data_IF_390477254009
#
_entry.id   IF_390477254009
#
_cell.length_a   1.000
_cell.length_b   1.000
_cell.length_c   1.000
_cell.angle_alpha   90.00
_cell.angle_beta   90.00
_cell.angle_gamma   90.00
#
_symmetry.space_group_name_H-M   'P 1'
#
loop_
_entity.id
_entity.type
_entity.pdbx_description
1 polymer ?
#
# COMPACT_ATOMS: atom_id res chain seq x y z
N UNK A 1 -1.28 -29.35 15.97
CA UNK A 1 -0.23 -28.22 16.54
C UNK A 1 -0.33 -27.09 16.07
N UNK A 2 -1.54 -26.89 15.17
CA UNK A 2 -1.69 -25.44 14.73
C UNK A 2 -2.28 -24.48 15.43
N UNK A 3 -3.21 -25.01 16.58
CA UNK A 3 -4.08 -24.37 17.08
C UNK A 3 -4.18 -23.31 18.46
N UNK A 4 -2.93 -23.95 18.19
CA UNK A 4 -2.46 -23.08 20.00
C UNK A 4 -1.32 -21.81 19.05
N UNK A 5 -1.82 -20.64 20.05
CA UNK A 5 -0.50 -19.19 19.89
C UNK A 5 0.53 -19.52 20.65
N UNK A 6 1.68 -19.12 19.75
CA UNK A 6 3.09 -19.62 20.07
C UNK A 6 3.61 -19.00 21.45
N UNK A 7 4.51 -19.97 22.42
CA UNK A 7 4.91 -19.07 23.79
C UNK A 7 5.58 -19.09 23.44
N UNK A 8 6.96 -19.47 22.80
CA UNK A 8 8.03 -18.48 22.55
C UNK A 8 8.26 -17.74 22.18
N UNK A 9 8.41 -16.45 23.03
CA UNK A 9 8.62 -14.84 22.55
C UNK A 9 9.95 -14.56 21.71
N UNK A 10 9.76 -14.03 20.77
CA UNK A 10 11.42 -13.02 20.14
C UNK A 10 11.56 -12.10 21.09
N UNK A 11 12.38 -11.15 21.00
CA UNK A 11 13.04 -9.99 21.43
C UNK A 11 13.41 -8.93 20.09
N UNK A 12 13.09 -8.06 20.39
CA UNK A 12 12.76 -6.87 18.51
C UNK A 12 13.66 -5.70 19.86
N UNK A 13 14.26 -4.80 19.06
CA UNK A 13 14.89 -3.83 19.03
C UNK A 13 14.64 -3.03 17.57
N UNK A 14 14.88 -1.36 17.96
CA UNK A 14 14.75 -0.23 16.94
C UNK A 14 16.60 -0.21 16.64
N UNK A 15 16.77 -0.09 15.04
CA UNK A 15 18.21 -0.42 14.90
C UNK A 15 18.31 1.35 13.89
N UNK A 16 18.88 2.32 14.40
CA UNK A 16 19.27 3.47 13.86
C UNK A 16 19.63 3.34 12.58
N UNK A 17 19.42 4.02 11.42
CA UNK A 17 19.76 3.49 9.98
C UNK A 17 21.05 4.67 9.94
N UNK A 18 20.96 5.70 10.85
CA UNK A 18 22.62 6.71 10.70
C UNK A 18 23.62 6.22 11.65
N UNK A 19 23.17 5.92 13.06
CA UNK A 19 24.71 5.89 13.92
C UNK A 19 24.32 4.86 14.41
N UNK A 20 23.52 3.57 14.08
CA UNK A 20 23.61 2.39 14.04
C UNK A 20 23.67 1.86 15.92
N UNK A 21 23.02 2.87 16.41
CA UNK A 21 22.13 2.77 18.46
C UNK A 21 21.04 2.17 17.90
N UNK A 22 20.95 1.15 19.02
CA UNK A 22 20.00 0.38 19.27
C UNK A 22 19.55 0.92 20.46
N UNK A 23 17.86 0.51 20.38
CA UNK A 23 17.35 1.18 21.76
C UNK A 23 15.95 -0.18 21.60
N UNK A 24 15.70 -0.63 22.94
CA UNK A 24 14.42 -1.56 23.41
C UNK A 24 13.46 -1.27 22.51
N UNK A 25 12.40 -2.39 21.70
CA UNK A 25 11.11 -1.93 21.70
C UNK A 25 10.12 -2.05 22.08
N UNK A 26 10.11 -1.67 23.55
CA UNK A 26 9.02 -1.07 24.53
C UNK A 26 8.52 0.34 24.60
N UNK A 27 9.37 1.08 23.88
CA UNK A 27 9.46 2.50 23.93
C UNK A 27 9.12 3.26 22.19
N UNK A 28 7.81 4.65 22.75
CA UNK A 28 7.21 5.01 21.59
C UNK A 28 8.81 5.71 21.06
N UNK A 29 9.33 5.25 20.16
CA UNK A 29 10.73 5.90 19.35
C UNK A 29 10.22 5.97 17.74
N UNK A 30 10.17 6.70 16.74
CA UNK A 30 9.91 6.99 15.32
C UNK A 30 11.45 7.72 15.16
N UNK A 31 11.76 8.22 15.71
CA UNK A 31 13.36 8.63 15.09
C UNK A 31 14.16 8.88 16.52
N UNK A 32 15.63 8.48 16.01
CA UNK A 32 17.00 8.56 16.70
C UNK A 32 17.19 9.34 17.29
N UNK A 33 16.72 9.45 18.79
CA UNK A 33 16.95 10.28 19.81
C UNK A 33 18.55 11.13 19.76
N UNK A 34 19.97 10.38 19.50
CA UNK A 34 21.21 10.73 19.18
C UNK A 34 21.40 11.39 17.74
N UNK A 35 20.67 11.36 16.51
CA UNK A 35 21.33 11.80 14.98
C UNK A 35 19.88 12.30 14.15
N UNK A 36 18.73 11.62 14.89
CA UNK A 36 17.33 12.25 13.95
C UNK A 36 17.05 11.32 13.05
N UNK A 37 17.60 10.28 12.75
CA UNK A 37 17.23 9.17 11.68
C UNK A 37 16.21 8.16 12.27
N UNK A 38 15.99 7.47 10.99
CA UNK A 38 14.56 6.73 11.18
C UNK A 38 14.99 5.08 11.46
N UNK A 39 14.37 4.32 12.01
CA UNK A 39 14.58 3.17 12.55
C UNK A 39 14.73 2.00 11.43
N UNK A 40 15.00 0.52 11.64
CA UNK A 40 14.44 -0.42 10.93
C UNK A 40 14.12 -1.25 12.53
N UNK A 41 12.94 -2.05 12.21
CA UNK A 41 12.69 -2.79 13.84
C UNK A 41 13.58 -4.40 13.30
N UNK A 42 14.53 -5.06 14.21
CA UNK A 42 15.34 -6.13 13.93
C UNK A 42 14.54 -6.98 14.87
N UNK A 43 14.52 -8.35 14.71
CA UNK A 43 14.65 -9.28 15.76
C UNK A 43 15.94 -9.76 16.18
N UNK A 44 15.86 -9.66 17.60
CA UNK A 44 17.46 -10.12 18.30
C UNK A 44 17.42 -11.59 17.82
N UNK A 45 17.07 -12.40 17.97
CA UNK A 45 17.36 -13.68 18.32
C UNK A 45 16.70 -14.15 16.69
N UNK A 46 17.10 -13.51 15.52
CA UNK A 46 16.79 -14.00 14.34
C UNK A 46 17.30 -15.29 13.77
N UNK A 47 18.62 -15.62 14.21
CA UNK A 47 19.05 -16.76 14.09
C UNK A 47 18.44 -17.80 14.52
N UNK A 48 17.84 -17.88 15.79
CA UNK A 48 16.86 -19.10 16.07
C UNK A 48 16.08 -19.28 15.41
N UNK A 49 14.96 -18.87 14.41
CA UNK A 49 14.41 -18.93 13.51
C UNK A 49 14.69 -20.00 12.24
N UNK A 50 16.67 -20.23 11.86
CA UNK A 50 16.94 -20.64 11.58
C UNK A 50 17.08 -22.01 12.19
N UNK A 51 16.76 -22.50 13.12
CA UNK A 51 16.70 -23.72 14.09
C UNK A 51 15.09 -24.68 13.38
N UNK A 52 14.11 -24.00 12.83
CA UNK A 52 13.20 -24.82 11.85
C UNK A 52 13.48 -24.73 10.58
N UNK A 53 13.27 -25.49 10.20
CA UNK A 53 14.19 -25.81 8.80
C UNK A 53 13.07 -25.13 7.64
N UNK A 54 13.23 -25.05 6.40
CA UNK A 54 12.22 -24.24 5.62
C UNK A 54 11.13 -24.58 5.07
N UNK A 55 11.16 -26.01 5.32
CA UNK A 55 9.85 -27.13 4.68
C UNK A 55 8.89 -27.03 6.11
N UNK A 56 9.15 -26.95 7.52
CA UNK A 56 9.09 -26.99 8.79
C UNK A 56 7.73 -25.60 8.96
N UNK A 57 8.81 -24.58 8.36
CA UNK A 57 8.18 -22.86 8.20
C UNK A 57 6.88 -22.70 7.36
N UNK A 58 7.01 -23.69 6.08
CA UNK A 58 5.92 -23.38 5.23
C UNK A 58 5.03 -24.06 5.55
N UNK A 59 5.27 -25.41 5.99
CA UNK A 59 4.25 -26.18 6.48
C UNK A 59 3.41 -25.41 7.52
N UNK A 60 4.18 -25.16 8.75
CA UNK A 60 3.88 -24.23 10.05
C UNK A 60 2.40 -23.11 9.04
N UNK A 61 2.94 -21.72 8.17
CA UNK A 61 2.09 -20.95 7.80
C UNK A 61 0.84 -21.75 6.78
N UNK A 62 0.85 -22.89 6.40
CA UNK A 62 -0.20 -23.49 4.84
C UNK A 62 -1.08 -23.87 6.39
N UNK A 63 -0.67 -24.35 7.39
CA UNK A 63 -1.60 -24.92 8.22
C UNK A 63 -2.26 -23.94 8.92
N UNK A 64 -1.61 -22.65 9.13
CA UNK A 64 -2.51 -21.77 9.65
C UNK A 64 -3.23 -20.68 9.21
N UNK A 65 -3.56 -21.36 7.85
CA UNK A 65 -4.63 -20.80 6.66
C UNK A 65 -5.54 -21.54 7.04
N UNK A 66 -6.27 -22.38 7.78
CA UNK A 66 -7.33 -22.67 8.04
C UNK A 66 -7.26 -22.89 9.98
N UNK A 67 -6.32 -21.86 10.12
CA UNK A 67 -6.75 -21.63 12.14
C UNK A 67 -7.59 -21.03 11.66
N UNK A 68 -8.03 -20.94 13.47
CA UNK A 68 -9.41 -20.18 14.31
C UNK A 68 -9.00 -19.37 15.00
N UNK A 69 -7.55 -19.39 15.39
CA UNK A 69 -6.94 -18.11 16.03
C UNK A 69 -6.95 -16.96 15.54
N UNK A 70 -7.78 -16.00 15.95
CA UNK A 70 -8.26 -14.70 15.31
C UNK A 70 -6.65 -14.15 15.25
N UNK A 71 -5.63 -14.24 17.03
CA UNK A 71 -4.32 -13.95 16.97
C UNK A 71 -3.37 -14.30 15.87
N UNK A 72 -3.79 -15.09 14.98
CA UNK A 72 -2.49 -16.13 13.84
C UNK A 72 -3.63 -16.22 12.39
N UNK A 73 -4.66 -15.02 12.17
CA UNK A 73 -5.07 -14.45 10.92
C UNK A 73 -4.32 -13.12 10.44
N UNK A 74 -4.95 -13.14 9.27
CA UNK A 74 -4.15 -11.75 8.64
C UNK A 74 -2.57 -11.80 8.77
N UNK A 75 -2.12 -11.14 9.11
CA UNK A 75 -0.81 -10.77 8.65
C UNK A 75 -0.04 -11.55 9.86
N UNK A 76 -0.97 -11.54 10.62
CA UNK A 76 -0.15 -12.03 11.93
C UNK A 76 0.04 -13.97 11.68
N UNK A 77 -0.50 -14.13 10.28
CA UNK A 77 -0.23 -15.67 9.81
C UNK A 77 1.11 -16.20 10.68
N UNK A 78 2.31 -14.94 9.58
CA UNK A 78 3.16 -15.30 9.65
C UNK A 78 3.81 -14.11 10.97
N UNK A 79 3.37 -14.73 12.29
CA UNK A 79 3.63 -14.20 13.53
C UNK A 79 5.18 -13.85 14.12
N UNK A 80 5.61 -14.82 13.79
CA UNK A 80 7.59 -15.36 14.11
C UNK A 80 8.10 -14.16 13.44
N UNK A 81 7.88 -13.79 12.41
CA UNK A 81 8.32 -13.11 11.35
C UNK A 81 8.23 -11.31 10.95
N UNK A 82 6.63 -11.24 12.03
CA UNK A 82 6.75 -9.80 11.82
C UNK A 82 6.56 -8.97 13.51
N UNK A 83 5.92 -9.85 14.89
CA UNK A 83 6.01 -9.09 15.55
C UNK A 83 6.08 -10.11 17.44
N UNK A 84 7.41 -10.93 16.99
CA UNK A 84 7.21 -12.04 18.13
C UNK A 84 7.12 -11.61 19.70
N UNK A 85 7.36 -10.65 19.50
CA UNK A 85 6.89 -10.21 21.23
C UNK A 85 5.27 -9.78 21.80
N UNK A 86 4.65 -9.47 20.78
CA UNK A 86 2.88 -9.29 21.10
C UNK A 86 2.73 -10.45 21.48
N UNK A 87 1.68 -10.19 22.72
CA UNK A 87 1.07 -11.27 23.16
C UNK A 87 -0.71 -11.59 22.17
N UNK A 88 -1.17 -12.75 22.55
CA UNK A 88 -2.05 -13.00 21.45
C UNK A 88 -3.55 -12.17 21.90
N UNK A 89 -3.76 -11.84 23.01
CA UNK A 89 -4.28 -10.72 23.45
C UNK A 89 -4.33 -9.33 23.20
N UNK A 90 -3.17 -8.74 22.66
CA UNK A 90 -3.15 -7.53 21.88
C UNK A 90 -3.01 -7.79 20.56
N UNK A 91 -3.02 -8.56 19.64
CA UNK A 91 -2.96 -8.58 18.49
C UNK A 91 -4.63 -7.93 17.86
N UNK A 92 -4.41 -7.35 17.07
CA UNK A 92 -5.96 -6.25 16.59
C UNK A 92 -5.68 -7.18 15.02
N UNK A 93 -6.83 -7.08 14.91
CA UNK A 93 -7.72 -8.49 13.24
C UNK A 93 -8.70 -7.53 12.62
N UNK A 94 -8.91 -7.22 12.01
CA UNK A 94 -10.36 -6.84 10.70
C UNK A 94 -10.35 -7.43 9.94
N UNK A 95 -9.70 -8.23 9.22
CA UNK A 95 -9.73 -8.97 8.07
C UNK A 95 -8.19 -8.50 6.99
N UNK A 96 -7.97 -7.73 7.57
CA UNK A 96 -6.56 -7.42 6.69
C UNK A 96 -5.65 -8.20 6.58
N UNK A 97 -4.72 -8.38 5.41
CA UNK A 97 -4.00 -9.35 4.82
C UNK A 97 -4.80 -10.14 4.21
N UNK A 98 -3.45 -11.26 3.15
CA UNK A 98 -4.25 -12.73 3.07
C UNK A 98 -5.09 -11.84 1.39
N UNK A 99 -4.81 -10.69 1.13
CA UNK A 99 -5.23 -10.18 -0.46
C UNK A 99 -5.45 -11.08 -1.07
N UNK A 100 -5.97 -11.52 -2.05
CA UNK A 100 -6.38 -12.22 -3.56
C UNK A 100 -5.02 -11.45 -4.44
N UNK A 101 -4.47 -12.75 -4.83
CA UNK A 101 -3.99 -12.63 -6.00
C UNK A 101 -4.56 -12.94 -7.29
N UNK A 102 -5.21 -11.76 -8.28
CA UNK A 102 -5.93 -12.09 -9.44
C UNK A 102 -5.29 -12.11 -10.35
N UNK A 103 -4.99 -12.94 -11.39
CA UNK A 103 -4.65 -12.57 -12.97
C UNK A 103 -5.04 -11.64 -13.20
N UNK A 104 -4.35 -11.49 -14.50
CA UNK A 104 -5.08 -10.31 -15.40
C UNK A 104 -5.97 -11.01 -16.23
N UNK A 105 -7.21 -10.18 -16.70
CA UNK A 105 -7.98 -10.79 -18.07
C UNK A 105 -7.37 -10.99 -18.91
N UNK A 106 -7.41 -12.45 -19.61
CA UNK A 106 -7.17 -12.75 -21.34
C UNK A 106 -6.81 -11.88 -21.82
N UNK A 107 -8.07 -11.12 -22.01
CA UNK A 107 -7.68 -9.96 -23.33
C UNK A 107 -6.36 -8.68 -22.87
N UNK A 108 -6.87 -8.81 -21.42
CA UNK A 108 -5.43 -7.48 -21.20
C UNK A 108 -3.81 -8.27 -21.71
N UNK A 109 -3.82 -9.36 -20.88
CA UNK A 109 -3.04 -10.14 -21.21
C UNK A 109 -2.38 -10.01 -22.68
N UNK A 110 -2.94 -10.44 -23.53
CA UNK A 110 -3.00 -10.34 -24.69
C UNK A 110 -2.27 -9.44 -25.59
N UNK A 111 -3.07 -8.10 -24.73
CA UNK A 111 -2.82 -6.24 -25.47
C UNK A 111 -1.25 -6.35 -24.87
N UNK A 112 -0.91 -6.82 -23.76
CA UNK A 112 0.42 -6.44 -23.06
C UNK A 112 1.32 -7.51 -23.26
N UNK A 113 0.77 -8.56 -23.71
CA UNK A 113 1.88 -9.55 -24.29
C UNK A 113 3.15 -10.02 -23.21
N UNK A 114 2.26 -10.18 -21.86
CA UNK A 114 3.01 -10.69 -21.05
C UNK A 114 2.12 -11.31 -20.04
N UNK A 115 2.42 -12.58 -19.04
CA UNK A 115 1.22 -13.14 -18.05
C UNK A 115 2.00 -12.38 -16.67
N UNK A 116 0.47 -11.75 -16.00
CA UNK A 116 0.61 -11.18 -15.16
C UNK A 116 -0.60 -10.93 -13.96
N UNK A 117 -0.82 -10.99 -13.28
CA UNK A 117 -1.31 -10.63 -11.95
C UNK A 117 -1.62 -9.49 -11.35
N UNK A 118 -3.02 -8.80 -10.21
CA UNK A 118 -3.19 -7.53 -9.40
C UNK A 118 -3.04 -8.79 -8.00
N UNK A 119 -2.33 -8.40 -7.26
CA UNK A 119 -2.34 -8.29 -5.43
C UNK A 119 -3.50 -7.01 -4.76
N UNK A 120 -4.52 -7.85 -4.53
CA UNK A 120 -5.62 -6.50 -4.54
C UNK A 120 -5.80 -6.52 -3.51
N UNK A 121 -4.90 -5.41 -2.81
CA UNK A 121 -4.67 -4.35 -1.51
C UNK A 121 -5.82 -3.71 -1.22
N UNK A 122 -6.83 -3.47 -1.56
CA UNK A 122 -8.07 -2.42 -2.07
C UNK A 122 -8.80 -3.35 -1.26
N UNK A 123 -8.67 -4.44 -1.28
CA UNK A 123 -9.45 -5.35 -0.40
C UNK A 123 -9.69 -5.79 1.25
N UNK A 124 -8.55 -5.14 1.55
CA UNK A 124 -8.04 -4.64 3.20
C UNK A 124 -9.23 -3.95 3.73
N UNK A 125 -9.53 -3.65 5.10
CA UNK A 125 -10.71 -3.25 5.52
C UNK A 125 -11.34 -2.05 5.10
N UNK A 126 -10.21 -0.64 5.22
CA UNK A 126 -10.16 0.67 4.88
C UNK A 126 -9.89 0.68 3.38
N UNK A 127 -10.09 -0.10 2.70
CA UNK A 127 -9.82 -0.61 0.97
C UNK A 127 -8.00 0.16 0.61
N UNK A 128 -7.27 0.00 1.46
CA UNK A 128 -6.15 -0.08 1.33
C UNK A 128 -4.74 -1.51 1.71
N UNK A 129 -3.47 -1.05 1.65
CA UNK A 129 -2.31 -1.80 1.68
C UNK A 129 -2.09 -1.11 3.35
N UNK A 130 -2.66 0.01 3.39
CA UNK A 130 -2.37 0.74 4.88
C UNK A 130 -2.56 -0.30 6.11
N UNK A 131 -3.79 -0.89 6.04
CA UNK A 131 -3.73 -2.10 7.23
C UNK A 131 -3.45 -2.69 7.59
N UNK A 132 -2.50 -3.52 6.66
CA UNK A 132 -1.54 -4.34 6.99
C UNK A 132 -0.29 -3.90 8.24
N UNK A 133 0.13 -2.36 8.12
CA UNK A 133 0.51 -1.45 8.96
C UNK A 133 0.25 -1.31 9.54
N UNK A 134 -1.41 -0.65 9.97
CA UNK A 134 -1.95 -0.32 11.21
C UNK A 134 -2.31 -1.86 11.99
N UNK A 135 -2.81 -2.92 11.37
CA UNK A 135 -2.63 -3.91 12.28
C UNK A 135 -1.55 -4.36 13.43
N UNK A 136 -0.43 -4.18 12.58
CA UNK A 136 0.90 -4.38 13.20
C UNK A 136 1.28 -3.08 14.40
N UNK A 137 0.39 -1.86 14.38
CA UNK A 137 0.91 -0.65 14.85
C UNK A 137 0.05 -0.69 16.40
N UNK A 138 -1.07 -0.94 15.57
CA UNK A 138 -1.95 -1.10 16.75
C UNK A 138 -2.16 -1.79 17.89
N UNK A 139 -1.54 -3.10 17.33
CA UNK A 139 -1.71 -4.31 18.21
C UNK A 139 -0.19 -4.34 19.34
N UNK A 140 1.14 -3.19 18.45
CA UNK A 140 2.22 -3.14 19.60
C UNK A 140 1.38 -2.04 20.80
N UNK A 141 0.76 -1.16 20.00
CA UNK A 141 0.17 0.33 20.73
C UNK A 141 -0.44 -0.40 21.69
N UNK A 142 -1.73 -1.37 21.83
CA UNK A 142 -2.22 -1.98 22.86
C UNK A 142 -1.17 -3.08 23.43
N UNK A 143 -0.48 -3.73 23.25
CA UNK A 143 0.91 -4.40 24.03
C UNK A 143 1.57 -3.08 24.75
N UNK A 144 2.05 -2.16 24.70
CA UNK A 144 2.58 -1.50 24.90
C UNK A 144 1.37 -0.75 26.08
N UNK A 145 0.53 -0.19 25.91
CA UNK A 145 -0.41 0.46 26.82
C UNK A 145 -0.61 -0.52 27.99
N UNK A 146 -0.65 -1.73 27.60
CA UNK A 146 -1.49 -2.85 28.81
C UNK A 146 0.00 -3.10 30.04
N UNK A 147 1.43 -3.29 29.05
CA UNK A 147 2.66 -3.35 30.06
C UNK A 147 2.64 -2.58 30.38
N UNK A 148 2.38 -1.00 30.20
CA UNK A 148 3.24 0.51 31.15
C UNK A 148 2.07 0.83 31.76
N UNK A 149 0.73 0.17 31.83
CA UNK A 149 -0.83 0.46 32.27
C UNK A 149 -0.90 1.77 32.17
N UNK A 150 -1.11 2.29 30.71
CA UNK A 150 -1.42 3.69 30.39
C UNK A 150 -2.71 3.89 30.25
N UNK A 151 -3.28 4.77 30.90
CA UNK A 151 -4.53 4.69 30.67
C UNK A 151 -5.20 5.46 29.50
N UNK A 152 -4.18 6.47 28.75
CA UNK A 152 -4.42 7.46 27.54
C UNK A 152 -3.27 7.48 26.76
N UNK A 153 -3.46 7.05 25.44
CA UNK A 153 -2.49 7.45 24.25
C UNK A 153 -3.34 7.53 22.89
N UNK A 154 -2.53 9.25 22.51
CA UNK A 154 -3.13 9.88 21.95
C UNK A 154 -2.41 9.52 20.05
N UNK A 155 -4.07 8.92 19.27
CA UNK A 155 -2.82 8.48 18.22
C UNK A 155 -2.89 9.19 17.28
N UNK A 156 -2.38 9.77 16.48
CA UNK A 156 -2.00 10.95 15.42
C UNK A 156 -1.53 10.77 13.89
N UNK A 157 -2.41 10.80 13.34
CA UNK A 157 -2.04 10.77 11.82
C UNK A 157 -2.01 11.61 10.47
N UNK A 158 -1.29 12.40 10.22
CA UNK A 158 -0.90 13.48 9.47
C UNK A 158 -0.90 13.20 8.24
N UNK A 159 -2.53 13.21 7.63
CA UNK A 159 -2.83 12.20 5.98
C UNK A 159 -3.61 12.60 5.62
N UNK A 160 -4.07 13.00 4.17
CA UNK A 160 -5.34 13.81 3.64
C UNK A 160 -5.38 12.25 3.15
N UNK A 161 -5.69 11.00 3.34
CA UNK A 161 -5.82 9.86 2.65
C UNK A 161 -5.94 8.56 3.11
N UNK A 162 -5.41 7.43 2.33
CA UNK A 162 -5.45 5.89 3.24
C UNK A 162 -5.16 5.59 4.43
N UNK A 163 -3.65 6.65 4.80
CA UNK A 163 -2.96 6.41 5.88
C UNK A 163 -4.04 6.76 7.26
N UNK A 164 -4.74 7.88 6.98
CA UNK A 164 -5.47 8.46 8.12
C UNK A 164 -7.06 7.83 7.94
N UNK A 165 -7.97 7.19 6.78
CA UNK A 165 -8.48 6.27 6.56
C UNK A 165 -8.31 5.07 7.56
N UNK A 166 -7.10 4.39 7.14
CA UNK A 166 -6.98 3.08 8.15
C UNK A 166 -6.69 3.51 9.56
N UNK A 167 -6.29 4.30 9.91
CA UNK A 167 -6.18 5.00 11.36
C UNK A 167 -7.01 4.95 12.32
N UNK A 168 -8.20 5.73 11.52
CA UNK A 168 -8.97 6.01 12.53
C UNK A 168 -10.22 4.76 12.06
N UNK A 169 -10.02 3.50 11.35
CA UNK A 169 -10.89 2.95 11.23
C UNK A 169 -10.42 1.75 12.74
N UNK A 170 -8.54 1.15 12.61
CA UNK A 170 -7.86 0.63 13.46
C UNK A 170 -8.45 1.43 15.27
N UNK A 171 -8.29 2.70 15.46
CA UNK A 171 -8.59 3.69 16.80
C UNK A 171 -9.76 3.18 17.08
N UNK A 172 -10.92 3.52 15.90
CA UNK A 172 -12.32 3.28 16.39
C UNK A 172 -12.54 1.37 16.75
N UNK A 173 -12.06 0.77 16.30
CA UNK A 173 -12.11 -1.06 16.50
C UNK A 173 -11.47 -1.13 17.93
N UNK A 174 -10.29 -0.53 18.23
CA UNK A 174 -9.39 -0.86 19.30
C UNK A 174 -9.88 -0.14 20.87
N UNK A 175 -11.15 1.27 20.70
CA UNK A 175 -11.38 1.33 21.45
C UNK A 175 -10.13 2.21 22.98
N UNK A 176 -10.65 2.56 23.50
CA UNK A 176 -10.13 3.25 24.90
C UNK A 176 -9.31 2.16 24.98
N UNK A 177 -7.45 2.44 25.51
CA UNK A 177 -7.18 3.37 26.06
C UNK A 177 -6.63 4.78 24.68
N UNK A 178 -6.52 4.34 23.21
CA UNK A 178 -6.38 5.09 21.99
C UNK A 178 -7.53 5.93 21.67
N UNK A 179 -6.71 7.48 21.78
CA UNK A 179 -7.79 8.13 21.34
C UNK A 179 -6.84 8.51 19.47
N UNK A 180 -8.27 9.05 18.67
CA UNK A 180 -7.66 8.70 17.22
C UNK A 180 -7.67 10.60 16.99
N UNK A 181 -6.68 11.43 16.40
CA UNK A 181 -6.91 12.45 16.02
C UNK A 181 -6.28 12.00 14.62
N UNK A 182 -6.88 12.98 13.54
CA UNK A 182 -6.34 12.86 12.15
C UNK A 182 -6.05 14.57 11.86
N UNK A 183 -4.75 14.87 11.86
CA UNK A 183 -4.25 16.57 11.49
C UNK A 183 -4.26 17.02 9.99
N UNK A 184 -5.26 17.77 9.44
CA UNK A 184 -5.08 17.77 7.63
C UNK A 184 -4.69 19.66 7.66
N UNK A 185 -4.37 20.07 6.49
CA UNK A 185 -4.06 21.33 5.82
C UNK A 185 -5.57 21.69 5.60
N UNK A 186 -6.11 22.96 6.13
CA UNK A 186 -7.37 23.47 6.06
C UNK A 186 -7.70 23.72 4.70
N UNK A 187 -8.72 23.50 3.95
CA UNK A 187 -9.41 23.50 2.54
C UNK A 187 -8.67 22.77 1.57
N UNK A 188 -7.67 21.91 1.68
CA UNK A 188 -6.79 20.81 1.02
C UNK A 188 -7.53 19.54 0.45
N UNK A 189 -8.55 19.20 1.27
CA UNK A 189 -8.52 18.25 1.20
C UNK A 189 -10.60 17.61 0.93
N UNK A 190 -10.45 16.45 0.07
CA UNK A 190 -11.74 16.19 -0.51
C UNK A 190 -12.91 15.55 0.04
N UNK A 191 -14.39 15.32 0.72
CA UNK A 191 -15.41 15.04 1.33
C UNK A 191 -14.58 13.56 0.78
N UNK A 192 -14.76 13.10 0.31
CA UNK A 192 -14.26 11.35 -0.07
C UNK A 192 -13.00 11.11 0.95
N UNK A 193 -11.57 11.88 0.51
CA UNK A 193 -10.46 11.54 1.60
C UNK A 193 -11.15 11.80 3.26
N UNK A 194 -12.60 12.46 3.80
CA UNK A 194 -12.92 12.56 4.93
C UNK A 194 -13.53 11.58 5.19
N UNK A 195 -14.38 10.91 4.27
CA UNK A 195 -15.65 10.36 4.35
C UNK A 195 -15.26 9.21 5.77
N UNK A 196 -14.12 8.22 5.49
CA UNK A 196 -13.57 7.23 6.55
C UNK A 196 -13.07 7.41 7.71
N UNK A 197 -12.62 8.85 8.00
CA UNK A 197 -11.96 9.36 8.98
C UNK A 197 -13.13 10.01 10.11
N UNK A 198 -13.70 10.48 9.25
CA UNK A 198 -15.05 11.29 9.98
C UNK A 198 -16.44 10.22 10.35
N UNK A 199 -16.38 9.08 9.50
CA UNK A 199 -17.21 8.14 9.85
C UNK A 199 -17.25 7.55 10.98
N UNK A 200 -15.51 6.87 11.23
CA UNK A 200 -15.13 6.17 12.32
C UNK A 200 -14.95 6.78 13.09
N UNK A 201 -15.74 8.26 14.31
CA UNK A 201 -15.34 9.09 14.57
C UNK A 201 -13.85 9.40 15.08
N UNK A 202 -13.32 9.91 14.21
CA UNK A 202 -12.16 10.25 15.02
C UNK A 202 -12.07 11.82 14.79
N UNK A 203 -11.44 12.54 15.56
CA UNK A 203 -11.27 13.90 15.75
C UNK A 203 -10.24 14.32 14.97
N UNK A 204 -10.64 15.37 13.57
CA UNK A 204 -10.41 15.82 12.80
C UNK A 204 -10.21 17.14 12.80
N UNK A 205 -9.08 17.62 12.73
CA UNK A 205 -8.77 18.78 12.89
C UNK A 205 -7.82 19.54 11.55
N UNK A 206 -8.27 20.93 11.76
CA UNK A 206 -7.55 21.40 10.27
C UNK A 206 -6.99 21.97 10.73
N UNK A 207 -5.61 22.32 9.85
CA UNK A 207 -4.56 23.28 10.66
C UNK A 207 -4.43 24.76 9.21
N UNK A 208 -4.12 26.09 9.01
CA UNK A 208 -3.83 26.76 8.12
C UNK A 208 -2.27 26.70 8.03
N UNK A 209 -1.96 25.77 7.09
CA UNK A 209 -0.68 25.72 6.32
C UNK A 209 -0.96 24.51 5.04
N UNK A 210 0.33 23.92 4.49
CA UNK A 210 0.71 22.64 4.04
C UNK A 210 0.62 21.48 4.85
N UNK A 211 0.61 20.23 4.62
CA UNK A 211 1.03 18.95 4.84
C UNK A 211 1.85 19.03 5.61
N UNK A 212 3.42 19.72 5.02
CA UNK A 212 4.63 19.76 5.98
C UNK A 212 4.57 20.22 7.04
N UNK A 213 3.42 21.36 7.58
CA UNK A 213 3.01 22.15 8.67
C UNK A 213 2.19 21.19 9.89
N UNK A 214 1.39 20.62 9.18
CA UNK A 214 0.77 19.23 9.67
C UNK A 214 1.77 18.12 10.22
N UNK A 215 3.16 18.02 9.65
CA UNK A 215 3.80 16.90 10.20
C UNK A 215 4.65 17.41 11.25
N UNK A 216 4.89 18.99 11.15
CA UNK A 216 6.41 18.93 12.14
C UNK A 216 5.34 19.41 13.50
N UNK A 217 3.98 19.65 13.53
CA UNK A 217 2.82 19.70 14.48
C UNK A 217 3.46 18.38 15.50
N UNK A 218 2.66 17.80 14.36
CA UNK A 218 2.51 15.69 15.20
C UNK A 218 4.12 15.38 15.70
N UNK A 219 5.01 16.02 14.91
CA UNK A 219 6.31 15.56 15.77
C UNK A 219 6.74 16.09 16.81
N UNK A 220 6.49 17.51 16.93
CA UNK A 220 6.50 18.18 18.06
C UNK A 220 5.59 17.57 19.32
N UNK A 221 4.35 16.90 18.66
CA UNK A 221 3.33 16.48 19.76
C UNK A 221 4.16 15.16 20.46
N UNK A 222 4.99 14.36 19.09
CA UNK A 222 5.11 12.82 19.94
C UNK A 222 6.64 13.22 20.49
N UNK A 223 7.31 14.50 20.25
CA UNK A 223 8.87 14.28 21.19
C UNK A 223 8.25 14.93 22.57
N UNK A 224 7.14 15.46 22.85
CA UNK A 224 6.86 15.85 24.49
C UNK A 224 6.10 15.49 24.79
N UNK A 225 4.49 14.79 24.49
CA UNK A 225 3.85 14.22 24.69
C UNK A 225 3.79 12.75 24.24
N UNK A 226 3.07 11.67 25.02
CA UNK A 226 2.73 10.33 25.16
C UNK A 226 1.79 10.13 23.80
N UNK A 227 2.03 10.73 22.39
CA UNK A 227 1.62 10.64 21.15
C UNK A 227 2.31 9.37 20.30
N UNK A 228 1.34 8.22 19.95
CA UNK A 228 1.62 7.64 18.83
C UNK A 228 1.21 7.91 17.13
N UNK A 229 2.61 8.13 16.67
CA UNK A 229 2.71 8.84 15.19
C UNK A 229 2.31 7.46 14.38
N UNK A 230 1.50 8.00 13.89
CA UNK A 230 0.95 6.79 12.40
C UNK A 230 1.12 6.87 10.92
N UNK A 231 2.33 7.94 11.01
CA UNK A 231 3.02 7.82 9.55
C UNK A 231 4.05 6.98 9.51
N UNK A 232 4.32 7.24 8.60
CA UNK A 232 5.78 6.64 7.50
C UNK A 232 6.71 6.17 8.32
N UNK A 233 7.54 7.58 9.02
CA UNK A 233 8.43 7.48 10.37
C UNK A 233 8.22 6.00 11.12
N UNK A 234 6.89 5.49 11.21
CA UNK A 234 6.57 4.31 12.53
C UNK A 234 7.07 2.92 11.86
N UNK A 235 8.03 2.50 12.55
CA UNK A 235 8.80 0.82 12.16
C UNK A 235 7.70 -0.14 12.40
N UNK A 236 7.08 0.23 13.51
CA UNK A 236 6.05 -1.33 13.43
C UNK A 236 4.91 -1.18 12.23
N UNK A 237 4.36 -0.02 11.66
CA UNK A 237 3.92 -0.33 10.40
C UNK A 237 4.71 -0.99 9.29
N UNK A 238 5.96 -0.98 9.05
CA UNK A 238 7.01 -1.24 8.42
C UNK A 238 6.44 -2.61 8.15
N UNK A 239 6.83 -3.29 9.41
CA UNK A 239 7.11 -4.83 9.67
C UNK A 239 4.99 -5.20 9.69
N UNK A 240 4.49 -5.14 9.89
CA UNK A 240 2.81 -5.19 9.53
C UNK A 240 2.84 -5.42 7.83
N UNK A 241 3.41 -4.80 7.08
CA UNK A 241 3.23 -4.73 5.29
C UNK A 241 4.38 -5.60 5.27
N UNK A 242 5.04 -6.06 5.83
CA UNK A 242 6.22 -7.06 5.21
C UNK A 242 5.24 -8.65 4.79
N UNK A 243 3.87 -8.55 5.05
CA UNK A 243 3.54 -9.51 4.89
C UNK A 243 3.14 -9.96 3.76
N UNK A 244 2.90 -8.94 2.54
CA UNK A 244 2.63 -8.89 1.08
C UNK A 244 4.13 -9.90 0.83
N UNK A 245 4.87 -9.95 1.19
CA UNK A 245 6.45 -10.60 0.48
C UNK A 245 6.21 -11.70 1.03
N UNK A 246 5.55 -12.11 1.89
CA UNK A 246 5.21 -13.80 2.75
C UNK A 246 3.96 -14.74 2.55
N UNK A 247 3.03 -13.37 1.77
CA UNK A 247 1.60 -13.64 1.14
C UNK A 247 1.81 -14.22 -0.19
N UNK A 248 2.48 -13.27 -0.81
CA UNK A 248 3.30 -13.62 -2.13
C UNK A 248 3.80 -15.16 -2.63
N UNK A 249 5.15 -14.84 -1.63
CA UNK A 249 5.78 -16.26 -1.81
C UNK A 249 4.56 -17.63 -1.30
N UNK A 250 3.72 -17.29 -0.51
CA UNK A 250 3.16 -18.48 -0.26
C UNK A 250 2.43 -18.90 -1.56
N UNK A 251 1.84 -18.14 -2.03
CA UNK A 251 0.61 -18.11 -2.98
C UNK A 251 1.28 -18.36 -4.25
N UNK A 252 2.52 -18.46 -4.58
CA UNK A 252 3.11 -18.93 -5.60
C UNK A 252 4.40 -19.98 -5.07
N UNK A 253 3.73 -21.08 -3.97
CA UNK A 253 4.18 -22.20 -3.65
C UNK A 253 5.54 -22.07 -3.17
N UNK A 254 5.87 -20.90 -2.56
CA UNK A 254 7.55 -20.27 -2.20
C UNK A 254 8.01 -20.13 -3.72
N UNK A 255 8.33 -20.61 -4.73
CA UNK A 255 8.60 -20.50 -6.34
C UNK A 255 8.49 -18.92 -6.99
N UNK A 256 9.56 -18.19 -6.25
CA UNK A 256 9.56 -16.19 -7.15
C UNK A 256 10.05 -16.41 -7.88
N UNK A 257 10.95 -17.34 -8.61
CA UNK A 257 11.81 -17.16 -9.76
C UNK A 257 10.85 -17.02 -11.14
N UNK A 258 11.49 -15.84 -11.61
CA UNK A 258 10.95 -15.41 -12.78
C UNK A 258 9.79 -14.21 -12.63
N UNK A 259 9.57 -13.51 -10.96
CA UNK A 259 8.85 -13.05 -10.58
C UNK A 259 9.25 -11.84 -10.67
N UNK A 260 8.51 -10.44 -11.40
CA UNK A 260 8.89 -9.29 -10.98
C UNK A 260 7.59 -8.55 -10.75
N UNK A 261 8.17 -7.78 -9.42
CA UNK A 261 7.14 -6.84 -8.96
C UNK A 261 7.38 -5.46 -8.82
N UNK A 262 6.16 -5.28 -9.15
CA UNK A 262 5.81 -3.77 -9.63
C UNK A 262 4.96 -3.12 -8.49
N UNK A 263 5.32 -2.13 -7.99
CA UNK A 263 5.18 -1.50 -6.79
C UNK A 263 5.01 0.03 -6.61
N UNK A 264 4.12 1.06 -6.25
CA UNK A 264 4.11 2.20 -6.25
C UNK A 264 4.91 2.83 -5.31
N UNK A 265 5.31 3.92 -5.58
CA UNK A 265 6.52 4.10 -4.66
C UNK A 265 6.27 6.31 -4.22
N UNK A 266 5.64 6.41 -2.82
CA UNK A 266 5.50 7.66 -2.29
C UNK A 266 6.30 7.33 -0.79
N UNK A 267 5.74 7.41 0.02
CA UNK A 267 7.28 7.56 1.28
C UNK A 267 7.57 5.98 1.31
N UNK A 268 7.94 5.16 0.16
CA UNK A 268 8.67 3.97 0.53
C UNK A 268 8.45 3.64 1.50
N UNK A 269 7.76 3.24 2.58
CA UNK A 269 7.51 2.22 3.53
C UNK A 269 7.18 1.03 2.87
N UNK A 270 6.27 0.76 1.66
CA UNK A 270 5.34 -0.60 1.50
C UNK A 270 6.91 -1.19 0.35
N UNK A 271 7.31 -0.58 -0.48
CA UNK A 271 8.75 -1.26 -0.83
C UNK A 271 9.67 -1.47 -0.02
N UNK A 272 10.28 -0.60 1.00
CA UNK A 272 10.84 -0.64 2.27
C UNK A 272 10.67 -2.63 3.19
N UNK A 273 9.07 -2.42 3.53
CA UNK A 273 8.69 -3.44 3.75
C UNK A 273 8.57 -4.83 3.05
N UNK A 274 8.14 -4.94 1.82
CA UNK A 274 8.20 -5.66 0.34
C UNK A 274 9.76 -6.82 0.97
N UNK A 275 10.66 -5.44 0.23
CA UNK A 275 12.19 -5.79 0.05
C UNK A 275 13.27 -7.12 1.75
N UNK A 276 12.03 -5.71 2.75
CA UNK A 276 12.86 -6.44 4.15
C UNK A 276 11.98 -8.20 4.33
N UNK A 277 10.60 -8.18 3.84
CA UNK A 277 10.45 -9.52 3.78
C UNK A 277 10.83 -10.63 2.89
N UNK A 278 11.00 -10.31 1.39
CA UNK A 278 11.99 -11.24 1.03
C UNK A 278 13.20 -11.19 1.40
N UNK A 279 13.90 -10.68 1.54
CA UNK A 279 15.15 -10.99 2.67
C UNK A 279 15.51 -12.11 3.37
N UNK A 280 14.17 -11.43 3.88
CA UNK A 280 13.92 -12.59 5.33
C UNK A 280 13.63 -13.88 4.93
N UNK A 281 12.78 -14.44 4.33
CA UNK A 281 12.27 -15.72 3.39
C UNK A 281 13.83 -16.63 2.39
N UNK A 282 14.17 -15.15 1.67
CA UNK A 282 15.70 -15.61 1.38
C UNK A 282 16.66 -16.35 2.34
N UNK A 283 17.03 -15.62 3.77
CA UNK A 283 17.82 -15.61 4.35
C UNK A 283 17.25 -16.90 5.60
N UNK A 284 16.17 -17.09 5.41
CA UNK A 284 15.24 -18.45 6.30
C UNK A 284 15.54 -19.74 5.02
N UNK A 285 15.86 -19.58 4.26
CA UNK A 285 15.89 -20.35 2.51
C UNK A 285 14.20 -20.96 2.11
N UNK A 286 13.08 -20.24 2.76
CA UNK A 286 12.13 -20.48 2.18
C UNK A 286 11.27 -20.25 0.62
N UNK A 287 12.79 -19.11 0.61
CA UNK A 287 12.74 -18.48 -1.28
C UNK A 287 14.35 -19.35 -1.43
N UNK A 288 14.07 -19.77 -2.70
CA UNK A 288 15.92 -19.91 -3.15
C UNK A 288 16.40 -18.49 -4.20
N UNK A 289 15.65 -17.59 -4.56
CA UNK A 289 16.04 -16.54 -4.94
C UNK A 289 14.95 -15.57 -4.80
N UNK A 290 15.35 -14.32 -4.83
CA UNK A 290 14.63 -12.96 -4.60
C UNK A 290 14.13 -13.04 -6.12
N UNK A 291 12.38 -12.32 -5.77
CA UNK A 291 11.89 -11.58 -7.04
C UNK A 291 12.18 -10.40 -7.60
N UNK A 292 12.39 -9.76 -8.84
CA UNK A 292 12.80 -8.71 -9.33
C UNK A 292 11.88 -7.94 -8.47
N UNK A 293 12.21 -6.49 -8.11
CA UNK A 293 11.34 -5.49 -7.46
C UNK A 293 11.36 -4.27 -8.18
N UNK A 294 10.32 -3.48 -8.68
CA UNK A 294 10.35 -2.53 -9.70
C UNK A 294 9.35 -1.40 -9.32
N UNK A 295 10.30 -0.67 -8.54
CA UNK A 295 9.68 0.38 -7.97
C UNK A 295 9.38 1.53 -8.85
N UNK A 296 7.68 1.94 -8.60
CA UNK A 296 7.44 2.98 -9.52
C UNK A 296 6.79 4.19 -9.46
N UNK A 297 7.32 5.07 -10.01
CA UNK A 297 6.81 6.57 -9.67
C UNK A 297 6.87 7.47 -10.74
N UNK A 298 5.29 8.62 -10.70
CA UNK A 298 5.12 9.43 -11.30
C UNK A 298 6.13 10.55 -11.60
N UNK A 299 6.42 11.07 -12.75
CA UNK A 299 7.05 12.21 -13.14
C UNK A 299 6.95 13.46 -12.56
N UNK A 300 6.01 13.27 -11.91
CA UNK A 300 5.59 14.78 -10.79
C UNK A 300 6.44 14.78 -9.39
N UNK A 301 6.52 13.35 -9.35
CA UNK A 301 7.04 13.06 -7.62
C UNK A 301 8.26 11.73 -7.91
N UNK A 302 9.33 12.37 -8.01
CA UNK A 302 10.24 11.18 -8.92
C UNK A 302 11.19 11.27 -8.05
N UNK A 303 11.59 11.10 -7.20
CA UNK A 303 13.11 11.61 -6.05
C UNK A 303 13.72 10.07 -5.99
N UNK A 304 13.21 9.19 -6.08
CA UNK A 304 13.75 7.67 -5.83
C UNK A 304 14.06 7.62 -7.26
N UNK A 305 12.84 7.74 -8.35
CA UNK A 305 13.68 7.43 -9.88
C UNK A 305 15.20 8.15 -9.88
N UNK A 306 15.61 9.51 -9.82
CA UNK A 306 16.15 10.37 -10.10
C UNK A 306 17.62 10.25 -9.42
N UNK A 307 17.56 9.19 -8.29
CA UNK A 307 18.56 8.63 -7.58
C UNK A 307 18.96 7.86 -7.92
N UNK A 308 18.30 6.90 -8.47
CA UNK A 308 19.20 5.31 -8.85
C UNK A 308 18.93 5.52 -10.35
N UNK A 309 18.41 6.20 -11.01
CA UNK A 309 18.89 6.90 -12.86
C UNK A 309 20.49 7.27 -12.99
N UNK A 310 21.25 8.09 -12.20
CA UNK A 310 22.41 8.38 -11.98
C UNK A 310 23.13 6.70 -11.59
N UNK A 311 24.36 7.35 -12.06
CA UNK A 311 25.36 6.47 -12.15
C UNK A 311 25.67 6.50 -10.53
N UNK A 312 26.32 5.16 -10.05
CA UNK A 312 26.39 4.80 -8.98
C UNK A 312 27.35 5.70 -8.01
N UNK A 313 28.26 6.03 -8.82
CA UNK A 313 29.05 7.02 -7.90
C UNK A 313 28.49 7.74 -8.00
N UNK A 314 28.22 8.69 -8.95
CA UNK A 314 27.32 10.14 -8.41
C UNK A 314 26.09 10.41 -8.20
N UNK A 315 25.45 9.10 -7.73
CA UNK A 315 24.22 9.21 -6.75
C UNK A 315 24.43 10.13 -5.46
N UNK A 316 23.92 11.02 -5.48
CA UNK A 316 23.52 12.09 -4.58
C UNK A 316 22.04 12.59 -4.09
N UNK A 317 21.04 12.43 -2.90
CA UNK A 317 20.05 12.38 -2.29
C UNK A 317 19.57 13.84 -2.98
N UNK A 318 18.31 14.28 -3.42
CA UNK A 318 17.98 15.52 -3.60
C UNK A 318 16.58 15.17 -3.77
N UNK A 319 15.92 15.89 -2.58
CA UNK A 319 14.39 15.97 -3.16
C UNK A 319 13.58 16.83 -3.68
N UNK A 320 12.57 16.32 -4.13
CA UNK A 320 12.32 16.92 -5.59
C UNK A 320 10.98 18.22 -5.53
N UNK A 321 10.58 19.09 -5.53
CA UNK A 321 9.22 19.96 -5.93
C UNK A 321 8.52 18.90 -6.60
N UNK A 322 7.30 18.49 -5.60
CA UNK A 322 5.88 17.84 -6.17
C UNK A 322 5.25 18.82 -7.46
N UNK A 323 4.81 18.45 -8.36
CA UNK A 323 3.45 19.15 -8.90
C UNK A 323 2.19 18.03 -8.97
N UNK A 324 1.14 18.28 -9.13
CA UNK A 324 -0.36 17.54 -8.72
C UNK A 324 0.16 16.33 -10.04
N UNK A 325 -0.51 15.37 -9.20
CA UNK A 325 -0.11 13.99 -9.74
C UNK A 325 -1.41 13.05 -9.67
N UNK A 326 -2.05 12.44 -10.63
CA UNK A 326 -2.83 11.54 -10.21
C UNK A 326 -2.53 10.02 -9.00
N UNK A 327 -1.48 9.87 -9.27
CA UNK A 327 -0.97 9.06 -8.13
C UNK A 327 -1.12 9.72 -6.49
N UNK A 328 -2.42 10.15 -6.26
CA UNK A 328 -2.13 11.17 -5.19
C UNK A 328 -1.94 11.26 -3.93
N UNK A 329 -2.06 9.37 -3.55
CA UNK A 329 -1.30 8.31 -2.37
C UNK A 329 0.47 8.48 -2.43
N UNK A 330 0.92 8.82 -3.55
CA UNK A 330 2.64 8.40 -3.56
C UNK A 330 3.27 9.78 -3.90
N UNK A 331 2.16 10.89 -4.30
CA UNK A 331 2.76 12.35 -4.12
C UNK A 331 3.77 13.10 -3.35
N UNK A 332 4.79 12.50 -3.30
CA UNK A 332 5.84 12.96 -2.07
C UNK A 332 7.19 13.34 -2.97
N UNK A 333 7.84 13.89 -2.54
CA UNK A 333 8.99 14.58 -3.22
C UNK A 333 10.33 14.23 -1.93
N UNK A 334 9.58 14.41 -0.32
CA UNK A 334 11.11 13.42 -0.15
C UNK A 334 10.27 12.09 1.03
N UNK A 335 10.58 11.44 0.54
CA UNK A 335 10.16 9.97 1.04
C UNK A 335 10.94 9.49 2.64
N UNK A 336 10.22 9.74 3.27
CA UNK A 336 10.90 9.58 4.70
C UNK A 336 11.45 8.20 4.85
N UNK A 337 11.20 7.21 4.33
CA UNK A 337 11.50 5.84 4.19
C UNK A 337 12.83 5.71 3.28
N UNK A 338 13.24 6.47 2.76
CA UNK A 338 14.64 6.41 1.46
C UNK A 338 15.91 6.08 2.01
N UNK A 339 15.87 6.65 3.78
CA UNK A 339 17.09 5.66 4.30
C UNK A 339 17.10 4.38 4.41
N UNK A 340 16.29 3.80 4.57
CA UNK A 340 15.64 2.48 4.24
C UNK A 340 15.42 1.71 3.22
N UNK A 341 14.81 2.04 1.98
CA UNK A 341 15.27 2.19 0.88
C UNK A 341 16.32 1.67 0.14
N UNK A 342 17.96 3.08 1.00
CA UNK A 342 19.07 2.52 0.64
C UNK A 342 19.22 1.51 0.81
N UNK A 343 19.28 1.31 2.31
CA UNK A 343 20.20 0.40 2.86
C UNK A 343 19.36 -1.37 2.51
N UNK A 344 18.04 -1.22 2.23
CA UNK A 344 17.86 -2.91 2.14
C UNK A 344 17.84 -2.95 0.55
N UNK A 345 17.54 -1.80 -0.66
CA UNK A 345 17.93 -1.71 -1.83
C UNK A 345 19.66 -2.82 -2.17
N UNK A 346 20.82 -2.27 -1.02
CA UNK A 346 22.00 -2.79 -1.14
C UNK A 346 22.08 -4.16 -1.55
N UNK A 347 21.14 -4.46 0.34
CA UNK A 347 21.27 -5.83 0.47
C UNK A 347 20.66 -7.09 -0.53
N UNK A 348 19.40 -6.11 -0.84
CA UNK A 348 18.84 -6.59 -2.01
C UNK A 348 19.61 -7.05 -3.32
N UNK A 349 20.33 -6.10 -3.80
CA UNK A 349 21.26 -6.10 -5.08
C UNK A 349 22.35 -6.95 -5.13
N UNK A 350 22.80 -7.04 -3.65
CA UNK A 350 23.71 -8.01 -2.92
C UNK A 350 23.07 -9.76 -2.67
N UNK A 351 22.15 -9.28 -2.43
CA UNK A 351 22.03 -11.24 -2.97
C UNK A 351 21.25 -11.61 -3.85
N UNK A 352 20.39 -10.76 -4.90
CA UNK A 352 19.61 -11.20 -5.87
C UNK A 352 20.57 -10.60 -7.37
N UNK A 353 21.19 -9.95 -7.38
CA UNK A 353 22.36 -9.59 -8.55
C UNK A 353 21.78 -8.04 -8.46
N UNK A 354 21.97 -7.07 -9.78
CA UNK A 354 22.00 -5.74 -10.00
C UNK A 354 20.56 -5.52 -10.54
N UNK A 355 20.24 -6.47 -11.11
CA UNK A 355 19.08 -6.94 -11.47
C UNK A 355 17.76 -6.64 -10.69
N UNK A 356 18.48 -7.06 -9.26
CA UNK A 356 16.87 -7.64 -8.26
C UNK A 356 15.80 -6.23 -8.01
N UNK A 357 16.65 -5.25 -8.37
CA UNK A 357 16.19 -3.69 -7.69
C UNK A 357 16.14 -2.53 -8.56
N UNK A 358 14.83 -2.06 -9.13
CA UNK A 358 15.10 -0.99 -10.00
C UNK A 358 13.96 -0.13 -10.05
N UNK A 359 14.21 1.21 -10.29
CA UNK A 359 12.76 2.34 -10.30
C UNK A 359 12.53 2.61 -11.53
N UNK A 360 11.32 2.36 -12.00
CA UNK A 360 10.97 3.05 -13.42
C UNK A 360 9.90 5.01 -13.03
N UNK A 361 10.10 5.47 -14.29
CA UNK A 361 9.07 6.21 -14.34
C UNK A 361 8.23 6.19 -15.31
N UNK A 362 7.00 6.88 -14.81
CA UNK A 362 5.62 6.93 -15.52
C UNK A 362 5.14 8.21 -15.65
N UNK A 363 4.43 8.59 -16.97
CA UNK A 363 3.51 10.04 -17.24
C UNK A 363 2.31 9.82 -16.53
N UNK A 364 1.57 11.05 -16.15
CA UNK A 364 0.23 10.85 -15.60
C UNK A 364 -0.93 10.46 -16.74
N UNK A 365 -0.25 10.65 -17.70
CA UNK A 365 -1.61 9.99 -19.04
C UNK A 365 -1.48 8.51 -18.76
N UNK A 366 -0.34 7.99 -18.70
CA UNK A 366 0.17 6.71 -18.60
C UNK A 366 -0.74 5.91 -17.76
N UNK A 367 -0.46 6.53 -16.55
CA UNK A 367 -0.64 6.37 -14.86
C UNK A 367 -2.61 6.28 -15.40
N UNK A 368 -3.00 7.15 -15.86
CA UNK A 368 -4.64 7.13 -16.26
C UNK A 368 -5.19 6.09 -17.02
N UNK A 369 -4.78 6.15 -18.34
CA UNK A 369 -5.12 4.91 -19.20
C UNK A 369 -5.40 3.86 -18.53
N UNK A 370 -3.87 3.58 -17.78
CA UNK A 370 -3.58 1.99 -17.33
C UNK A 370 -4.85 1.92 -16.20
N UNK A 371 -4.66 2.55 -15.39
CA UNK A 371 -6.00 2.42 -14.58
C UNK A 371 -7.12 1.79 -15.41
N UNK A 372 -7.66 2.82 -16.35
CA UNK A 372 -8.86 2.62 -16.87
C UNK A 372 -9.27 0.78 -17.50
N UNK A 373 -8.06 1.51 -18.45
CA UNK A 373 -7.67 0.11 -19.02
C UNK A 373 -7.81 -1.33 -18.25
N UNK A 374 -7.28 -1.36 -16.69
CA UNK A 374 -7.43 -2.28 -15.85
C UNK A 374 -8.86 -2.31 -15.19
N UNK A 375 -9.20 -1.29 -15.24
CA UNK A 375 -10.77 -1.38 -14.82
C UNK A 375 -12.09 -2.10 -15.39
N UNK A 376 -11.42 -1.71 -17.25
CA UNK A 376 -12.60 -2.02 -18.11
C UNK A 376 -12.15 -3.85 -18.38
N UNK A 377 -11.16 -3.99 -17.56
CA UNK A 377 -11.05 -5.63 -17.41
C UNK A 377 -11.31 -6.37 -16.51
N UNK A 378 -11.84 -5.66 -15.77
CA UNK A 378 -12.84 -5.84 -14.78
C UNK A 378 -11.61 -6.56 -13.34
N UNK A 379 -10.75 -5.68 -13.28
CA UNK A 379 -9.67 -5.47 -12.41
C UNK A 379 -9.91 -3.80 -11.24
N UNK A 380 -9.89 -4.17 -10.14
CA UNK A 380 -10.04 -2.81 -8.73
C UNK A 380 -8.90 -2.14 -8.91
N UNK A 381 -8.12 -1.56 -9.89
CA UNK A 381 -6.87 -0.59 -9.83
C UNK A 381 -7.58 0.56 -9.05
N UNK A 382 -6.84 1.35 -8.28
CA UNK A 382 -6.82 2.72 -8.19
C UNK A 382 -5.70 3.42 -9.13
N UNK A 383 -5.40 4.67 -8.69
CA UNK A 383 -4.46 5.61 -9.73
C UNK A 383 -2.80 4.48 -9.52
N UNK A 384 -2.58 3.97 -8.58
CA UNK A 384 -1.26 3.68 -8.06
C UNK A 384 -1.25 2.42 -8.19
N UNK A 385 -2.58 1.59 -8.93
CA UNK A 385 -2.15 0.12 -9.34
C UNK A 385 -1.63 0.58 -10.70
N UNK A 386 -2.82 1.61 -11.74
CA UNK A 386 -2.21 1.95 -12.81
C UNK A 386 -1.18 2.21 -13.26
N UNK A 387 -0.30 2.97 -12.16
CA UNK A 387 1.23 3.45 -12.05
C UNK A 387 1.79 2.12 -12.14
N UNK A 388 1.53 1.29 -11.42
CA UNK A 388 2.02 -0.57 -11.35
C UNK A 388 2.00 -0.92 -13.43
N UNK A 389 0.81 -0.43 -13.57
CA UNK A 389 0.28 -1.17 -15.08
C UNK A 389 1.35 -0.73 -16.21
N UNK A 390 1.34 1.00 -15.79
CA UNK A 390 1.96 1.84 -16.93
C UNK A 390 3.45 1.45 -16.65
N UNK A 391 4.26 1.15 -14.95
CA UNK A 391 5.58 0.89 -15.29
C UNK A 391 6.19 -0.41 -15.89
N UNK A 392 4.85 -1.40 -15.91
CA UNK A 392 5.32 -2.96 -16.52
C UNK A 392 5.34 -2.61 -17.93
N UNK A 393 4.66 -1.87 -18.98
CA UNK A 393 4.25 -1.35 -20.03
C UNK A 393 5.85 -0.69 -20.47
N UNK A 394 6.29 0.12 -19.44
CA UNK A 394 7.24 0.49 -19.76
C UNK A 394 8.56 -0.07 -19.62
N UNK A 395 8.49 -0.85 -19.06
CA UNK A 395 9.72 -2.17 -18.42
C UNK A 395 9.74 -3.19 -19.66
N UNK A 396 8.95 -3.44 -20.05
CA UNK A 396 8.73 -4.31 -21.31
C UNK A 396 8.94 -3.05 -22.58
N UNK A 397 9.08 -2.31 -23.03
CA UNK A 397 9.17 -1.34 -23.97
C UNK A 397 10.75 -0.85 -23.84
N UNK A 398 11.46 -0.85 -22.45
CA UNK A 398 12.92 -0.65 -22.28
C UNK A 398 13.65 -1.88 -22.35
N UNK A 399 12.95 -3.56 -22.07
CA UNK A 399 13.98 -4.79 -22.60
C UNK A 399 14.22 -4.75 -21.13
N UNK A 400 13.56 -4.58 -20.15
CA UNK A 400 14.20 -4.75 -18.88
C UNK A 400 13.24 -6.05 -18.20
N UNK A 401 12.01 -6.29 -18.63
CA UNK A 401 11.03 -7.51 -18.42
C UNK A 401 10.91 -8.22 -19.74
N UNK A 402 11.39 -9.55 -19.40
CA UNK A 402 11.31 -10.66 -20.49
C UNK A 402 9.83 -11.03 -20.75
N UNK A 403 9.20 -11.34 -21.97
CA UNK A 403 8.37 -11.71 -22.10
C UNK A 403 7.57 -13.11 -21.70
N UNK A 404 8.96 -13.86 -21.03
CA UNK A 404 8.82 -15.43 -20.18
C UNK A 404 8.76 -15.02 -18.90
N UNK A 405 9.17 -14.15 -18.23
CA UNK A 405 8.87 -13.23 -16.50
C UNK A 405 7.36 -13.14 -16.68
N UNK A 406 7.38 -13.36 -14.85
CA UNK A 406 5.58 -13.06 -14.70
C UNK A 406 5.43 -11.97 -13.90
N UNK A 407 4.38 -11.10 -13.55
CA UNK A 407 4.64 -9.96 -13.04
C UNK A 407 3.39 -9.77 -12.07
N UNK A 408 3.88 -9.32 -10.92
CA UNK A 408 2.65 -9.00 -9.84
C UNK A 408 2.90 -7.46 -9.74
N UNK A 409 1.51 -6.84 -10.05
CA UNK A 409 0.96 -5.32 -9.44
C UNK A 409 0.28 -5.50 -8.28
N UNK A 410 1.13 -4.37 -7.84
CA UNK A 410 0.45 -4.16 -6.60
C UNK A 410 -1.05 -2.99 -6.55
N UNK A 411 -1.82 -3.58 -6.10
CA UNK A 411 -2.96 -2.36 -6.00
C UNK A 411 -3.09 -2.07 -4.98
N UNK A 412 -2.84 -1.65 -4.58
CA UNK A 412 -2.88 -0.81 -3.32
C UNK A 412 -3.71 -0.63 -2.42
N UNK A 413 -4.57 0.28 -3.17
CA UNK A 413 -6.20 0.66 -2.73
C UNK A 413 -7.05 0.13 -3.98
N UNK A 414 -8.49 0.68 -3.33
CA UNK A 414 -9.18 0.34 -4.18
C UNK A 414 -9.91 1.21 -4.87
N UNK A 415 -10.05 0.94 -6.52
CA UNK A 415 -10.76 2.05 -7.54
C UNK A 415 -11.43 3.38 -6.78
N UNK A 416 -12.28 3.32 -5.85
CA UNK A 416 -13.54 3.60 -5.71
C UNK A 416 -13.08 4.79 -4.88
N UNK A 417 -11.27 4.65 -3.93
CA UNK A 417 -10.95 5.82 -3.00
C UNK A 417 -10.81 6.94 -4.07
N UNK A 418 -10.14 6.78 -5.39
CA UNK A 418 -9.81 7.47 -6.56
C UNK A 418 -10.77 8.00 -7.63
N UNK A 419 -12.25 7.87 -7.34
CA UNK A 419 -13.38 7.67 -8.24
C UNK A 419 -13.13 9.27 -8.68
N UNK A 420 -13.24 10.32 -8.08
CA UNK A 420 -13.03 11.66 -8.54
C UNK A 420 -12.11 11.80 -9.74
N UNK A 421 -11.03 11.43 -9.43
CA UNK A 421 -10.03 11.15 -11.07
C UNK A 421 -10.39 10.55 -12.33
N UNK A 422 -11.15 9.46 -12.31
CA UNK A 422 -11.97 9.04 -13.10
C UNK A 422 -13.37 9.84 -13.94
N UNK A 423 -14.05 10.79 -12.83
CA UNK A 423 -14.66 11.71 -13.25
C UNK A 423 -13.91 12.93 -13.73
N UNK A 424 -13.19 13.14 -13.49
CA UNK A 424 -12.40 14.25 -13.79
C UNK A 424 -11.49 14.02 -15.61
N UNK A 425 -11.30 12.76 -16.03
CA UNK A 425 -10.96 12.02 -16.81
C UNK A 425 -12.46 12.20 -17.87
N UNK A 426 -13.22 11.56 -17.37
CA UNK A 426 -14.61 11.47 -18.72
C UNK A 426 -15.43 12.37 -18.82
N UNK A 427 -15.09 13.93 -17.79
CA UNK A 427 -15.58 14.96 -17.79
C UNK A 427 -14.56 15.89 -18.56
N UNK A 428 -13.32 15.65 -19.42
CA UNK A 428 -13.24 16.48 -19.71
C UNK A 428 -12.19 17.66 -19.03
N UNK A 429 -11.91 17.50 -17.67
CA UNK A 429 -12.16 18.61 -16.52
C UNK A 429 -10.62 18.60 -15.88
N UNK A 430 -9.38 17.95 -16.14
CA UNK A 430 -8.36 18.29 -15.48
C UNK A 430 -8.03 19.58 -16.01
N UNK A 431 -7.21 19.97 -14.70
CA UNK A 431 -6.24 20.97 -14.84
C UNK A 431 -5.27 20.84 -15.88
N UNK A 432 -4.82 21.81 -16.55
CA UNK A 432 -3.44 21.50 -17.52
C UNK A 432 -1.83 21.16 -17.15
N UNK A 433 -2.02 21.12 -15.92
CA UNK A 433 -0.92 20.97 -14.51
C UNK A 433 -0.89 19.45 -14.83
N UNK A 434 -1.35 18.89 -14.80
CA UNK A 434 -1.55 17.21 -15.05
C UNK A 434 -1.31 17.30 -16.25
N UNK A 435 -0.93 17.57 -17.10
CA UNK A 435 -1.19 16.97 -18.41
C UNK A 435 -1.61 15.63 -19.02
N UNK A 436 -2.61 15.53 -18.90
CA UNK A 436 -3.67 14.38 -19.03
C UNK A 436 -4.73 15.02 -20.69
N UNK A 437 -4.34 14.27 -21.75
CA UNK A 437 -5.79 14.50 -22.45
C UNK A 437 -6.68 12.91 -22.46
N UNK A 438 -7.45 13.25 -22.29
CA UNK A 438 -8.92 11.81 -22.18
C UNK A 438 -9.09 11.62 -23.69
N UNK A 439 -8.48 9.90 -23.75
CA UNK A 439 -8.24 9.08 -24.87
C UNK A 439 -10.30 8.53 -24.65
N UNK A 440 -10.86 9.40 -25.96
CA UNK A 440 -12.15 8.89 -26.08
C UNK A 440 -12.48 7.47 -25.95
N UNK A 441 -11.45 6.72 -26.28
CA UNK A 441 -11.67 5.48 -26.15
C UNK A 441 -11.75 4.55 -24.89
N UNK A 442 -11.12 5.19 -24.19
CA UNK A 442 -11.18 5.40 -22.28
C UNK A 442 -12.11 5.59 -21.73
N UNK A 443 -12.52 6.81 -22.35
CA UNK A 443 -14.01 7.58 -21.69
C UNK A 443 -15.08 6.96 -21.62
N UNK A 444 -15.97 7.46 -20.35
CA UNK A 444 -17.60 6.55 -20.80
C UNK A 444 -18.58 7.52 -19.94
N UNK A 445 -19.71 7.58 -20.60
CA UNK A 445 -20.51 8.71 -19.66
C UNK A 445 -21.86 8.22 -19.89
N UNK A 446 -22.67 8.49 -19.13
CA UNK A 446 -24.52 8.07 -19.23
C UNK A 446 -24.66 8.02 -20.07
N UNK A 447 -25.51 8.00 -20.82
CA UNK A 447 -26.02 8.35 -22.13
C UNK A 447 -27.13 8.46 -22.32
N UNK A 448 -28.52 9.60 -22.28
CA UNK A 448 -29.49 9.88 -22.42
C UNK A 448 -30.26 9.22 -22.97
N UNK A 449 -30.69 8.19 -22.47
CA UNK A 449 -31.88 7.23 -23.53
C UNK A 449 -32.90 8.10 -24.34
N UNK A 450 -33.55 8.52 -22.98
CA UNK A 450 -34.95 9.63 -24.00
C UNK A 450 -34.78 10.93 -22.71
N UNK A 451 -35.27 11.88 -23.63
CA UNK A 451 -35.24 13.60 -23.06
C UNK A 451 -35.85 13.63 -21.55
N UNK A 452 -35.53 14.29 -20.20
CA UNK A 452 -36.01 14.32 -19.65
C UNK A 452 -37.39 14.14 -19.32
N UNK A 453 -38.17 15.44 -20.08
CA UNK A 453 -39.15 15.34 -20.50
C UNK A 453 -40.44 14.21 -20.64
N UNK A 454 -39.85 13.22 -21.48
CA UNK A 454 -40.38 12.21 -22.04
C UNK A 454 -41.11 11.18 -20.76
N UNK A 455 -40.40 11.69 -19.32
CA UNK A 455 -41.32 10.92 -18.32
C UNK A 455 -42.55 11.60 -17.91
N UNK A 456 -42.80 13.09 -18.04
CA UNK A 456 -43.98 13.81 -17.76
C UNK A 456 -44.79 13.97 -18.48
N UNK A 457 -44.58 13.24 -20.27
CA UNK A 457 -45.65 13.78 -21.55
C UNK A 457 -46.30 12.55 -21.95
N UNK A 458 -45.51 11.30 -21.16
CA UNK A 458 -45.82 9.90 -21.78
C UNK A 458 -46.38 9.18 -20.44
N UNK A 459 -47.73 8.28 -21.03
CA UNK A 459 -48.23 7.47 -19.65
C UNK A 459 -47.04 6.11 -19.77
N UNK A 460 -47.37 5.60 -18.56
CA UNK A 460 -46.52 4.73 -18.31
C UNK A 460 -46.30 3.88 -19.37
N UNK A 461 -47.07 2.82 -19.76
CA UNK A 461 -47.05 1.86 -20.74
C UNK A 461 -46.42 2.43 -22.29
N UNK A 462 -46.83 3.65 -22.45
CA UNK A 462 -45.70 3.97 -23.80
C UNK A 462 -44.42 4.81 -23.84
N UNK A 463 -44.53 5.34 -22.20
CA UNK A 463 -43.11 5.01 -21.70
C UNK A 463 -41.72 4.29 -22.25
N UNK A 464 -42.26 3.10 -21.57
CA UNK A 464 -41.37 1.78 -21.20
C UNK A 464 -41.24 1.39 -22.61
N UNK A 465 -42.10 1.35 -23.26
CA UNK A 465 -42.14 1.08 -24.98
C UNK A 465 -41.11 1.88 -25.61
N UNK A 466 -41.45 3.12 -25.80
CA UNK A 466 -40.54 3.59 -25.97
C UNK A 466 -39.18 4.15 -25.62
N UNK A 467 -38.55 3.37 -24.74
CA UNK A 467 -37.47 3.60 -23.58
C UNK A 467 -36.50 2.34 -23.89
N UNK A 468 -38.19 1.01 -24.22
CA UNK A 468 -37.23 0.03 -24.69
C UNK A 468 -37.21 -0.05 -26.18
N UNK A 469 -37.62 0.36 -26.85
CA UNK A 469 -37.05 0.59 -28.40
C UNK A 469 -36.11 1.15 -28.55
N UNK A 470 -35.79 2.71 -27.62
CA UNK A 470 -34.82 3.38 -27.73
C UNK A 470 -33.60 2.34 -27.54
N UNK A 471 -33.43 1.75 -26.51
CA UNK A 471 -32.48 0.77 -26.28
C UNK A 471 -32.26 -0.20 -26.93
N UNK A 472 -33.03 -0.99 -27.89
CA UNK A 472 -33.01 -2.07 -28.51
C UNK A 472 -32.24 -1.39 -29.37
N UNK A 473 -32.14 -0.18 -30.05
CA UNK A 473 -31.76 0.60 -31.67
C UNK A 473 -30.29 0.63 -31.13
N UNK A 474 -30.69 1.13 -29.99
CA UNK A 474 -29.06 2.32 -29.49
C UNK A 474 -28.13 0.58 -29.31
N UNK A 475 -28.10 -0.34 -28.53
CA UNK A 475 -27.56 -1.84 -28.42
C UNK A 475 -27.70 -2.65 -29.82
N UNK A 476 -28.43 -2.34 -30.87
CA UNK A 476 -28.16 -3.18 -32.05
C UNK A 476 -28.74 -4.80 -31.74
N UNK A 477 -30.31 -4.58 -30.85
CA UNK A 477 -30.84 -6.11 -30.40
C UNK A 477 -31.34 -6.39 -31.38
N UNK A 478 -31.24 -7.94 -31.53
CA UNK A 478 -32.26 -8.19 -33.01
C UNK A 478 -33.24 -8.87 -31.99
N UNK A 479 -34.55 -8.72 -32.28
CA UNK A 479 -36.03 -9.51 -31.84
C UNK A 479 -35.89 -10.57 -31.80
N UNK A 480 -36.68 -10.96 -31.05
CA UNK A 480 -36.69 -12.41 -30.66
C UNK A 480 -37.21 -13.38 -31.79
#
# INVERSE_FOLDING_TARGET
MTDVFPTLRGRMEYVCLGCDARYPADSLLYTCPGCGNVFLLETIDFHKLKERSAADWRALFDARAASRITALRGVFRYYEFIAPVLDAQDIVYLGEGITPIVEAAPALRDQIGLSFAYKNDGQNPSASFKDRGMACAFSYLKWLCRRNNWEEVLTVCASTGDTSASAALYAAYVGAPLKSVVLLPAGKVTPQQLSQPLGSGATVLELPGVFDDCMKVVEHLAENYRVALLNSKNSWRILGQESYAYETAQWHDWDVVDLCLFVPVGNAGNITAIMSGFLKLHELGLVTNLPRIFGVQSEHADPVYRYYAAPALARTWQPVRVRPSVAQAAMIGNPVSFPRVRKLAERYIAAGGEKAFQIIQVREQEIMDAMLKANRHGHIACTQGGECLAGLVNALALGLVSRSERALLDATAHSLKFAGFQELYFTDAFSPEYGITPNIDLANRPEALLPRSARNELEDAAYTRKAAEAMAKLLRLSPK
#
